data_IF_197510023909
#
_entry.id   IF_197510023909
#
_cell.length_a   1.000
_cell.length_b   1.000
_cell.length_c   1.000
_cell.angle_alpha   90.00
_cell.angle_beta   90.00
_cell.angle_gamma   90.00
#
_symmetry.space_group_name_H-M   'P 1'
#
loop_
_entity.id
_entity.type
_entity.pdbx_description
1 polymer ?
#
# COMPACT_ATOMS: atom_id res chain seq x y z
N UNK A 1 4.97 -7.05 -21.26
CA UNK A 1 6.43 -7.21 -20.75
C UNK A 1 5.93 -5.99 -19.92
N UNK A 2 5.84 -4.61 -21.12
CA UNK A 2 5.92 -3.80 -20.67
C UNK A 2 4.69 -3.10 -19.91
N UNK A 3 3.52 -3.72 -20.04
CA UNK A 3 2.12 -3.88 -19.35
C UNK A 3 2.39 -4.36 -17.70
N UNK A 4 2.96 -5.63 -17.71
CA UNK A 4 3.63 -5.95 -16.42
C UNK A 4 3.95 -5.23 -15.70
N UNK A 5 5.00 -4.57 -16.24
CA UNK A 5 6.37 -3.61 -15.46
C UNK A 5 5.51 -2.41 -15.00
N UNK A 6 4.47 -1.60 -15.95
CA UNK A 6 3.85 -0.43 -15.27
C UNK A 6 2.81 -1.13 -14.44
N UNK A 7 1.90 -2.36 -14.23
CA UNK A 7 1.59 -3.25 -13.66
C UNK A 7 2.08 -2.89 -12.12
N UNK A 8 3.65 -3.62 -12.16
CA UNK A 8 4.27 -3.51 -10.67
C UNK A 8 4.35 -2.42 -10.76
N UNK A 9 4.85 -1.33 -10.80
CA UNK A 9 4.93 0.21 -10.32
C UNK A 9 4.35 0.39 -9.94
N UNK A 10 2.30 0.37 -10.48
CA UNK A 10 1.26 0.68 -10.08
C UNK A 10 1.07 0.17 -8.44
N UNK A 11 1.64 -1.13 -8.44
CA UNK A 11 1.52 -1.72 -6.60
C UNK A 11 2.61 -0.96 -6.02
N UNK A 12 3.70 -0.67 -6.15
CA UNK A 12 4.83 -0.21 -5.59
C UNK A 12 5.40 1.49 -5.21
N UNK A 13 5.14 2.00 -6.36
CA UNK A 13 5.14 3.06 -6.40
C UNK A 13 4.12 4.33 -6.36
N UNK A 14 4.18 5.31 -6.09
CA UNK A 14 3.09 6.71 -6.14
C UNK A 14 3.23 6.97 -7.42
N UNK A 15 1.62 7.55 -7.87
CA UNK A 15 1.10 8.04 -9.38
C UNK A 15 2.36 9.20 -9.57
N UNK A 16 2.70 10.02 -8.76
CA UNK A 16 3.94 10.38 -9.14
C UNK A 16 5.24 10.23 -9.49
N UNK A 17 5.71 9.57 -8.47
CA UNK A 17 7.19 8.63 -8.68
C UNK A 17 6.78 7.77 -9.81
N UNK A 18 5.73 7.06 -10.65
CA UNK A 18 5.42 6.40 -11.63
C UNK A 18 5.73 7.53 -12.32
N UNK A 19 5.05 8.29 -12.89
CA UNK A 19 5.06 9.26 -13.63
C UNK A 19 6.52 9.74 -13.85
N UNK A 20 7.47 9.56 -13.05
CA UNK A 20 9.17 9.95 -13.46
C UNK A 20 9.33 8.93 -14.39
N UNK A 21 9.01 7.48 -14.83
CA UNK A 21 9.50 6.81 -15.06
C UNK A 21 9.26 6.46 -16.46
N UNK A 22 9.25 7.21 -17.17
CA UNK A 22 8.42 7.29 -18.67
C UNK A 22 9.11 6.70 -19.57
N UNK A 23 10.81 6.82 -20.01
CA UNK A 23 11.31 6.32 -20.45
C UNK A 23 11.88 5.02 -20.92
N UNK A 24 11.64 3.96 -20.30
CA UNK A 24 12.68 2.46 -19.70
C UNK A 24 12.06 1.68 -21.28
N UNK A 25 13.33 1.38 -21.69
CA UNK A 25 13.62 0.66 -22.64
C UNK A 25 13.27 -0.85 -22.03
N UNK A 26 12.92 -1.67 -23.66
CA UNK A 26 11.94 -2.92 -23.50
C UNK A 26 13.30 -4.10 -22.94
N UNK A 27 14.55 -3.78 -23.28
CA UNK A 27 16.13 -4.43 -23.20
C UNK A 27 16.01 -4.49 -21.39
N UNK A 28 16.06 -2.96 -20.81
CA UNK A 28 16.17 -2.42 -19.29
C UNK A 28 15.02 -3.36 -18.70
N UNK A 29 13.97 -3.41 -19.18
CA UNK A 29 12.50 -4.12 -18.29
C UNK A 29 13.09 -5.55 -18.18
N UNK A 30 13.37 -6.15 -19.48
CA UNK A 30 13.16 -7.70 -19.53
C UNK A 30 14.81 -8.26 -18.76
N UNK A 31 15.83 -7.37 -18.13
CA UNK A 31 16.55 -7.69 -17.65
C UNK A 31 16.47 -7.56 -16.18
N UNK A 32 15.38 -6.96 -15.90
CA UNK A 32 14.75 -7.46 -14.37
C UNK A 32 14.05 -8.28 -14.25
N UNK A 33 13.62 -9.08 -15.38
CA UNK A 33 13.02 -10.32 -15.11
C UNK A 33 13.22 -11.80 -14.77
N UNK A 34 12.78 -12.49 -13.80
CA UNK A 34 13.17 -13.29 -13.46
C UNK A 34 12.78 -14.58 -14.51
N UNK A 35 11.64 -14.85 -14.44
CA UNK A 35 10.86 -16.13 -14.89
C UNK A 35 9.45 -15.04 -15.64
N UNK A 36 8.99 -15.79 -17.14
CA UNK A 36 7.24 -15.39 -16.97
C UNK A 36 6.72 -16.82 -17.56
N UNK A 37 5.45 -16.62 -17.53
CA UNK A 37 4.53 -17.73 -17.64
C UNK A 37 3.78 -17.24 -18.31
N UNK A 38 3.38 -18.39 -19.57
CA UNK A 38 2.13 -18.16 -20.70
C UNK A 38 1.04 -18.99 -20.36
N UNK A 39 0.01 -18.53 -20.11
CA UNK A 39 -0.85 -19.50 -19.79
C UNK A 39 -2.54 -18.61 -20.77
N UNK A 40 -4.17 -19.48 -20.71
CA UNK A 40 -4.94 -19.31 -21.41
C UNK A 40 -4.53 -19.02 -22.80
N UNK A 41 -3.88 -19.46 -23.52
CA UNK A 41 -3.61 -19.32 -24.89
C UNK A 41 -4.50 -20.07 -26.11
N UNK A 42 -5.32 -18.82 -26.42
CA UNK A 42 -6.27 -18.82 -27.07
C UNK A 42 -5.66 -18.30 -28.97
N UNK A 43 -6.40 -19.20 -29.83
CA UNK A 43 -6.34 -18.50 -31.12
C UNK A 43 -7.64 -18.82 -31.95
N UNK A 44 -8.50 -17.70 -31.74
CA UNK A 44 -9.60 -17.93 -32.67
C UNK A 44 -9.49 -16.33 -33.33
N UNK A 45 -10.24 -16.76 -35.17
CA UNK A 45 -10.50 -15.59 -35.90
C UNK A 45 -9.19 -14.75 -36.04
N UNK A 46 -7.93 -15.55 -36.90
CA UNK A 46 -7.11 -15.56 -36.62
C UNK A 46 -6.09 -14.34 -35.44
N UNK A 47 -6.95 -14.31 -34.61
CA UNK A 47 -5.99 -13.70 -33.27
C UNK A 47 -5.94 -14.54 -32.11
N UNK A 48 -4.40 -14.31 -31.82
CA UNK A 48 -3.61 -15.19 -30.28
C UNK A 48 -4.17 -14.46 -29.36
N UNK A 49 -4.55 -14.34 -28.04
CA UNK A 49 -4.83 -13.84 -26.91
C UNK A 49 -4.09 -15.07 -25.63
N UNK A 50 -3.45 -14.41 -24.79
CA UNK A 50 -2.56 -14.83 -23.92
C UNK A 50 -2.94 -14.41 -22.92
N UNK A 51 -2.76 -14.87 -21.40
CA UNK A 51 -2.57 -14.83 -20.21
C UNK A 51 -0.83 -14.70 -19.76
N UNK A 52 0.12 -13.56 -19.50
CA UNK A 52 1.37 -13.17 -19.66
C UNK A 52 1.52 -13.17 -17.87
N UNK A 53 2.12 -13.61 -17.07
CA UNK A 53 2.14 -13.84 -15.71
C UNK A 53 4.09 -13.42 -15.91
N UNK A 54 4.33 -12.37 -15.28
CA UNK A 54 5.55 -12.22 -15.25
C UNK A 54 6.03 -11.92 -13.99
N UNK A 55 7.01 -12.89 -13.23
CA UNK A 55 8.29 -12.38 -12.38
C UNK A 55 9.32 -11.63 -12.40
N UNK A 56 9.81 -10.62 -11.15
CA UNK A 56 10.09 -9.61 -11.71
C UNK A 56 11.47 -9.99 -10.27
N UNK A 57 12.77 -9.99 -11.04
CA UNK A 57 13.96 -9.67 -9.90
C UNK A 57 13.52 -8.76 -8.54
N UNK A 58 13.54 -9.11 -7.66
CA UNK A 58 12.90 -7.72 -6.80
C UNK A 58 14.84 -6.82 -6.44
N UNK A 59 15.76 -7.64 -6.00
CA UNK A 59 17.08 -6.80 -6.50
C UNK A 59 16.59 -5.44 -7.37
N UNK A 60 17.02 -6.36 -8.53
CA UNK A 60 17.45 -5.50 -9.96
C UNK A 60 15.99 -4.61 -9.67
N UNK A 61 14.69 -4.93 -9.73
CA UNK A 61 13.44 -3.42 -9.09
C UNK A 61 14.04 -2.26 -7.99
N UNK A 62 14.40 -2.96 -6.73
CA UNK A 62 14.81 -2.28 -5.94
C UNK A 62 16.01 -1.03 -6.53
N UNK A 63 16.98 -1.60 -7.16
CA UNK A 63 18.22 -0.88 -7.97
C UNK A 63 17.69 0.02 -9.00
N UNK A 64 16.94 -0.14 -9.69
CA UNK A 64 16.38 0.42 -10.76
C UNK A 64 15.92 1.75 -9.77
N UNK A 65 14.74 1.85 -8.56
CA UNK A 65 13.97 2.66 -8.04
C UNK A 65 15.32 3.61 -7.17
N UNK A 66 16.07 2.74 -6.58
CA UNK A 66 17.06 3.46 -6.06
C UNK A 66 18.00 4.61 -6.79
N UNK A 67 18.59 4.01 -8.16
CA UNK A 67 19.05 4.76 -9.26
C UNK A 67 18.28 5.94 -9.43
N UNK A 68 17.06 6.27 -9.47
CA UNK A 68 16.02 6.76 -9.66
C UNK A 68 15.52 7.52 -8.53
N UNK A 69 15.83 7.89 -7.49
CA UNK A 69 15.48 8.43 -6.46
C UNK A 69 14.03 8.30 -5.85
N UNK A 70 13.62 6.92 -6.30
CA UNK A 70 12.14 6.53 -5.71
C UNK A 70 12.13 5.42 -4.90
N UNK A 71 11.22 5.62 -4.28
CA UNK A 71 10.89 4.85 -2.58
C UNK A 71 10.04 3.95 -2.76
N UNK A 72 9.91 2.27 -3.19
CA UNK A 72 9.08 1.84 -3.75
C UNK A 72 8.17 1.88 -2.00
N UNK A 73 7.10 1.12 -1.77
CA UNK A 73 6.19 0.22 -0.83
C UNK A 73 6.23 -0.93 -0.91
N UNK A 74 5.60 -1.77 0.15
CA UNK A 74 5.76 -3.22 0.02
C UNK A 74 4.12 -3.53 -0.19
N UNK A 75 4.15 -4.24 -1.58
CA UNK A 75 2.75 -4.60 -1.93
C UNK A 75 1.75 -5.37 -1.45
N UNK A 76 1.38 -4.97 0.08
CA UNK A 76 0.11 -5.90 0.71
C UNK A 76 -0.93 -4.92 1.31
N UNK A 77 -1.68 -6.25 0.82
CA UNK A 77 -3.37 -5.50 0.57
C UNK A 77 -3.73 -5.00 2.06
N UNK A 78 -4.48 -4.49 2.32
CA UNK A 78 -4.53 -3.63 3.46
C UNK A 78 -6.15 -3.18 3.25
N UNK A 79 -6.84 -3.91 4.63
CA UNK A 79 -8.49 -3.62 4.69
C UNK A 79 -8.66 -1.92 5.64
N UNK A 80 -9.51 -1.07 5.15
CA UNK A 80 -9.13 0.08 5.64
C UNK A 80 -10.75 0.72 5.74
N UNK A 81 -11.18 1.01 6.44
CA UNK A 81 -12.46 1.66 6.79
C UNK A 81 -13.18 3.12 6.23
N UNK A 82 -13.40 3.35 4.83
CA UNK A 82 -13.79 4.41 4.27
C UNK A 82 -15.41 4.74 4.36
N UNK A 83 -15.67 5.66 5.71
CA UNK A 83 -16.97 6.61 5.57
C UNK A 83 -17.13 7.79 4.47
N UNK A 84 -17.96 7.82 3.35
CA UNK A 84 -17.98 9.02 2.45
C UNK A 84 -19.60 9.44 3.14
N UNK A 85 -19.13 10.75 3.31
CA UNK A 85 -20.09 11.50 4.10
C UNK A 85 -20.53 12.72 2.56
N UNK A 86 -21.98 12.82 2.26
CA UNK A 86 -22.23 13.64 1.06
C UNK A 86 -22.87 14.53 1.83
N UNK A 87 -22.78 16.02 1.98
CA UNK A 87 -23.33 17.15 2.47
C UNK A 87 -23.67 18.05 0.83
N UNK A 88 -25.01 18.05 0.65
CA UNK A 88 -25.67 18.97 -0.02
C UNK A 88 -26.04 20.50 0.41
N UNK A 89 -25.06 21.67 0.18
CA UNK A 89 -24.40 22.52 0.85
C UNK A 89 -26.08 23.59 0.13
N UNK A 90 -26.98 23.33 -0.72
CA UNK A 90 -28.04 24.08 -1.10
C UNK A 90 -29.04 23.36 -0.37
N UNK A 91 -29.13 22.32 0.23
CA UNK A 91 -30.36 21.65 0.39
C UNK A 91 -30.38 21.51 2.13
N UNK A 92 -28.70 21.84 2.58
CA UNK A 92 -28.06 21.11 4.01
C UNK A 92 -28.28 20.19 4.78
N UNK A 93 -28.90 18.74 3.64
CA UNK A 93 -28.79 17.93 3.90
C UNK A 93 -27.55 16.99 3.92
N UNK A 94 -27.64 15.63 4.92
CA UNK A 94 -26.31 15.02 4.96
C UNK A 94 -27.00 13.43 4.29
N UNK A 95 -26.20 12.90 3.59
CA UNK A 95 -26.27 11.49 3.18
C UNK A 95 -24.81 10.48 3.29
N UNK A 96 -25.25 9.79 4.29
CA UNK A 96 -24.38 8.71 4.55
C UNK A 96 -24.33 7.33 3.76
N UNK A 97 -25.65 7.18 3.60
CA UNK A 97 -25.91 5.68 2.97
C UNK A 97 -26.91 5.72 1.52
N UNK A 98 -28.09 6.11 1.72
CA UNK A 98 -28.52 6.32 0.44
C UNK A 98 -28.87 8.10 -0.44
N UNK A 99 -28.71 7.86 -1.43
CA UNK A 99 -28.60 9.07 -1.89
C UNK A 99 -27.14 9.44 -1.74
N UNK A 100 -26.18 8.24 -1.84
CA UNK A 100 -24.86 9.11 -1.55
C UNK A 100 -23.94 7.89 -2.60
N UNK A 101 -23.73 8.38 -3.72
CA UNK A 101 -23.05 7.95 -4.95
C UNK A 101 -21.70 7.42 -4.27
N UNK A 102 -21.25 8.31 -3.81
CA UNK A 102 -19.86 7.84 -3.46
C UNK A 102 -19.92 6.37 -2.17
N UNK A 103 -21.01 6.46 -1.28
CA UNK A 103 -21.50 5.07 -0.82
C UNK A 103 -21.84 3.74 -2.06
N UNK A 104 -22.67 4.12 -2.32
CA UNK A 104 -23.39 2.92 -3.61
C UNK A 104 -22.31 2.70 -4.64
N UNK A 105 -21.75 3.53 -5.06
CA UNK A 105 -21.05 3.12 -6.64
C UNK A 105 -19.17 2.91 -5.79
N UNK A 106 -18.66 3.20 -4.51
CA UNK A 106 -17.54 2.99 -4.57
C UNK A 106 -16.56 1.44 -4.69
N UNK A 107 -17.38 0.13 -3.98
CA UNK A 107 -16.94 -0.63 -4.86
C UNK A 107 -17.21 -1.28 -6.02
N UNK A 108 -17.72 -0.68 -6.88
CA UNK A 108 -18.26 -0.46 -8.14
C UNK A 108 -17.03 -0.73 -8.83
N UNK A 109 -16.06 0.92 -8.82
CA UNK A 109 -15.26 1.18 -8.98
C UNK A 109 -14.25 0.50 -9.07
N UNK A 110 -13.27 -0.72 -10.12
CA UNK A 110 -12.66 -1.75 -9.61
C UNK A 110 -11.50 -0.92 -10.66
N UNK A 111 -10.31 -0.23 -9.54
CA UNK A 111 -9.09 0.02 -10.27
C UNK A 111 -8.01 -0.59 -10.34
N UNK A 112 -7.23 -1.32 -11.37
CA UNK A 112 -6.52 -2.99 -11.41
C UNK A 112 -4.83 -2.55 -10.28
N UNK A 113 -4.67 -3.03 -9.64
CA UNK A 113 -3.45 -2.87 -8.65
C UNK A 113 -3.58 -2.40 -7.62
N UNK A 114 -4.74 -2.16 -7.26
CA UNK A 114 -4.85 -1.23 -5.90
C UNK A 114 -4.70 -1.77 -4.38
N UNK A 115 -3.87 -1.87 -3.86
CA UNK A 115 -4.04 -2.73 -2.43
C UNK A 115 -4.32 -2.39 -1.50
N UNK A 116 -5.64 -1.15 -1.33
CA UNK A 116 -6.41 -0.63 -0.50
C UNK A 116 -7.71 -1.51 -0.67
N UNK A 117 -8.08 -2.25 0.26
CA UNK A 117 -9.83 -2.93 0.45
C UNK A 117 -10.57 -2.39 0.99
N UNK A 118 -11.75 -1.31 0.73
CA UNK A 118 -12.24 -0.71 1.52
C UNK A 118 -13.44 -1.33 1.88
N UNK A 119 -13.36 -1.34 3.15
CA UNK A 119 -15.12 -1.75 3.79
C UNK A 119 -15.89 -0.18 4.14
N UNK A 120 -17.24 -0.35 3.73
CA UNK A 120 -17.60 0.66 3.79
C UNK A 120 -18.85 0.55 5.15
N UNK A 121 -19.02 1.58 5.92
CA UNK A 121 -19.95 1.10 7.07
C UNK A 121 -21.74 0.73 6.89
N UNK A 122 -22.09 -0.05 7.91
CA UNK A 122 -23.16 -0.90 7.43
C UNK A 122 -24.21 0.20 7.26
N UNK A 123 -25.17 0.02 7.03
CA UNK A 123 -26.64 1.20 7.00
C UNK A 123 -26.91 1.08 8.38
N UNK A 124 -26.96 2.24 9.12
CA UNK A 124 -27.19 2.33 10.92
C UNK A 124 -28.13 3.87 10.47
N UNK A 125 -29.43 3.71 11.64
CA UNK A 125 -30.16 5.09 11.52
C UNK A 125 -30.02 6.06 12.56
N UNK A 126 -28.72 5.27 13.80
CA UNK A 126 -28.18 6.28 14.58
C UNK A 126 -27.29 7.04 14.44
N UNK A 127 -26.50 6.41 13.35
CA UNK A 127 -24.99 6.98 12.78
C UNK A 127 -25.81 7.97 12.01
N UNK A 128 -26.70 8.14 11.07
CA UNK A 128 -27.15 8.62 10.28
C UNK A 128 -28.11 9.97 10.98
N UNK A 129 -28.72 9.84 12.10
CA UNK A 129 -29.11 10.88 12.35
C UNK A 129 -27.93 11.88 13.82
N UNK A 130 -27.35 11.17 13.94
CA UNK A 130 -25.82 11.93 14.38
C UNK A 130 -25.13 12.96 14.02
N UNK A 131 -25.33 12.30 12.80
CA UNK A 131 -24.43 13.65 11.59
C UNK A 131 -24.95 14.56 11.36
N UNK A 132 -26.73 14.01 10.97
CA UNK A 132 -27.49 15.27 10.62
C UNK A 132 -27.35 16.54 11.58
N UNK A 133 -27.69 16.13 12.79
CA UNK A 133 -27.57 16.87 13.73
C UNK A 133 -26.22 18.10 14.00
N UNK A 134 -25.15 17.26 13.56
CA UNK A 134 -24.27 17.73 13.49
C UNK A 134 -23.74 18.24 12.15
N UNK A 135 -24.96 18.53 11.23
CA UNK A 135 -24.30 19.25 9.94
C UNK A 135 -23.99 20.40 9.30
N UNK A 136 -23.88 21.53 10.50
CA UNK A 136 -22.89 22.76 10.34
C UNK A 136 -21.69 22.78 10.93
N UNK A 137 -21.43 21.44 11.37
CA UNK A 137 -20.06 21.26 12.40
C UNK A 137 -19.63 20.20 12.08
N UNK A 138 -20.33 19.41 10.43
CA UNK A 138 -19.53 18.06 10.83
C UNK A 138 -18.19 17.61 10.26
N UNK A 139 -17.10 18.79 10.01
CA UNK A 139 -16.26 18.90 10.14
C UNK A 139 -15.62 18.38 11.26
N UNK A 140 -15.62 18.83 12.64
CA UNK A 140 -15.43 18.78 13.82
C UNK A 140 -15.87 17.33 14.62
N UNK A 141 -16.78 16.98 14.08
CA UNK A 141 -17.49 15.58 14.68
C UNK A 141 -16.62 14.84 14.53
N UNK A 142 -16.75 14.06 15.54
CA UNK A 142 -15.59 12.90 16.67
C UNK A 142 -16.37 11.59 16.00
N UNK A 143 -15.72 10.96 15.04
CA UNK A 143 -16.09 9.43 14.43
C UNK A 143 -15.96 8.55 15.20
N UNK A 144 -14.92 8.52 16.40
CA UNK A 144 -14.43 7.54 17.27
C UNK A 144 -15.51 6.47 17.12
N UNK A 145 -17.03 6.99 17.44
CA UNK A 145 -18.01 5.64 17.89
C UNK A 145 -18.27 4.63 16.68
N UNK A 146 -18.47 6.01 15.57
CA UNK A 146 -18.39 5.21 14.32
C UNK A 146 -17.39 4.04 14.15
N UNK A 147 -16.48 4.50 14.03
CA UNK A 147 -14.89 3.98 14.12
C UNK A 147 -14.59 2.90 14.75
N UNK A 148 -14.88 2.55 15.90
CA UNK A 148 -14.79 1.48 16.53
C UNK A 148 -15.43 0.35 16.43
N UNK A 149 -16.68 0.53 15.71
CA UNK A 149 -18.13 -0.79 15.49
C UNK A 149 -17.04 -1.47 14.40
N UNK A 150 -16.67 -1.26 13.90
CA UNK A 150 -15.48 -1.76 12.82
C UNK A 150 -14.35 -2.28 13.20
N UNK A 151 -13.62 -2.41 14.33
CA UNK A 151 -12.44 -3.22 14.46
C UNK A 151 -11.26 -2.75 13.68
N UNK A 152 -11.55 -1.76 13.05
CA UNK A 152 -10.60 -1.39 11.89
C UNK A 152 -9.63 -0.03 12.83
N UNK A 153 -7.78 0.02 12.72
CA UNK A 153 -7.13 0.90 12.66
C UNK A 153 -7.40 1.72 11.98
N UNK A 154 -7.05 1.66 10.26
CA UNK A 154 -6.74 2.37 9.68
C UNK A 154 -8.32 2.97 8.36
N UNK A 155 -8.82 4.04 8.90
CA UNK A 155 -9.64 4.26 8.58
C UNK A 155 -9.20 6.29 7.41
N UNK A 156 -10.31 6.70 6.82
CA UNK A 156 -10.65 7.73 5.93
C UNK A 156 -12.27 7.99 5.67
N UNK A 157 -12.19 9.36 6.71
CA UNK A 157 -12.92 9.82 6.90
C UNK A 157 -13.48 10.83 5.64
N UNK A 158 -14.22 11.09 4.21
CA UNK A 158 -14.06 11.39 3.22
C UNK A 158 -15.20 12.39 3.81
N UNK A 159 -15.53 13.72 4.15
CA UNK A 159 -16.53 14.30 3.64
C UNK A 159 -16.68 15.24 2.46
N UNK A 160 -17.53 15.27 1.60
CA UNK A 160 -17.89 15.52 0.16
C UNK A 160 -18.67 16.88 0.22
N UNK A 161 -18.46 17.99 -0.16
CA UNK A 161 -19.39 18.88 -0.35
C UNK A 161 -19.91 19.51 -1.87
N UNK A 162 -21.10 19.07 -1.78
CA UNK A 162 -21.73 19.65 -3.20
C UNK A 162 -22.27 20.61 -3.10
N UNK A 163 -21.85 21.39 -4.16
CA UNK A 163 -22.94 22.92 -4.58
C UNK A 163 -22.94 23.07 -5.70
N UNK A 164 -23.90 23.18 -6.42
CA UNK A 164 -24.66 22.74 -8.17
C UNK A 164 -23.32 22.01 -8.90
N UNK A 165 -22.48 22.55 -9.17
CA UNK A 165 -21.59 21.47 -10.14
C UNK A 165 -19.87 22.21 -9.28
N UNK A 166 -19.73 22.06 -8.08
CA UNK A 166 -19.08 22.23 -8.03
C UNK A 166 -18.60 21.43 -6.37
N UNK A 167 -17.67 20.52 -6.68
CA UNK A 167 -17.53 19.42 -5.40
C UNK A 167 -16.60 19.30 -5.04
N UNK A 168 -16.69 20.29 -3.26
CA UNK A 168 -15.13 20.14 -2.74
C UNK A 168 -15.03 18.97 -1.51
N UNK A 169 -14.13 17.88 -1.20
CA UNK A 169 -13.50 17.07 -0.46
C UNK A 169 -12.81 17.59 0.42
N UNK A 170 -13.21 17.20 2.07
CA UNK A 170 -12.17 17.11 2.81
C UNK A 170 -12.11 15.80 3.40
N UNK A 171 -11.04 15.11 2.95
CA UNK A 171 -10.59 13.24 3.67
C UNK A 171 -9.33 13.67 4.68
N UNK A 172 -9.97 12.80 5.54
CA UNK A 172 -9.48 12.90 7.19
C UNK A 172 -8.73 11.21 7.05
N UNK A 173 -7.42 11.69 6.56
CA UNK A 173 -6.66 9.80 6.42
C UNK A 173 -5.81 9.29 7.69
N UNK A 174 -6.42 8.45 8.43
CA UNK A 174 -5.53 7.97 9.22
C UNK A 174 -5.13 6.47 8.94
N UNK A 175 -3.65 6.18 8.65
CA UNK A 175 -3.04 5.17 8.17
C UNK A 175 -2.01 5.00 8.78
N UNK A 176 -2.23 3.28 9.71
CA UNK A 176 -0.46 3.01 10.53
C UNK A 176 -0.65 4.38 11.78
N UNK A 177 -1.36 5.16 12.20
CA UNK A 177 -1.40 5.76 13.27
C UNK A 177 -1.21 7.81 13.09
N UNK A 178 -0.90 7.97 11.62
CA UNK A 178 -0.27 8.75 10.85
C UNK A 178 -1.96 9.65 10.42
N UNK A 179 -2.50 10.69 11.19
CA UNK A 179 -3.47 11.53 10.59
C UNK A 179 -2.71 12.64 9.21
N UNK A 180 -3.37 12.50 8.11
CA UNK A 180 -3.40 13.55 7.39
C UNK A 180 -4.21 13.97 6.91
N UNK A 181 -4.65 14.96 6.42
CA UNK A 181 -5.69 16.01 5.85
C UNK A 181 -5.69 16.33 4.86
N UNK A 182 -6.71 16.24 3.57
CA UNK A 182 -6.24 16.44 2.08
C UNK A 182 -7.65 17.24 2.01
N UNK A 183 -7.53 17.84 1.23
CA UNK A 183 -8.51 18.68 0.45
C UNK A 183 -8.33 18.85 -1.37
N UNK A 184 -9.59 18.27 -1.52
CA UNK A 184 -9.69 18.62 -3.18
C UNK A 184 -10.88 19.70 -3.63
N UNK A 185 -10.75 19.58 -4.67
CA UNK A 185 -11.86 20.52 -5.82
C UNK A 185 -11.84 20.12 -6.80
N UNK A 186 -13.30 20.11 -7.37
CA UNK A 186 -13.80 19.97 -8.68
C UNK A 186 -14.91 20.96 -9.17
N UNK A 187 -14.30 21.49 -10.20
CA UNK A 187 -15.22 22.37 -10.71
C UNK A 187 -15.86 22.41 -12.14
N UNK A 188 -16.91 22.47 -12.24
CA UNK A 188 -17.92 22.11 -13.48
C UNK A 188 -18.23 20.49 -13.72
N UNK A 189 -18.76 19.98 -12.97
CA UNK A 189 -18.91 18.81 -12.09
C UNK A 189 -20.95 18.12 -12.61
N UNK A 190 -20.74 17.29 -13.04
CA UNK A 190 -22.26 16.45 -12.76
C UNK A 190 -22.23 15.11 -12.17
N UNK A 191 -22.36 15.23 -11.09
CA UNK A 191 -22.08 13.89 -10.29
C UNK A 191 -23.32 12.76 -10.74
N UNK A 192 -24.47 12.83 -11.99
CA UNK A 192 -25.22 12.34 -12.57
C UNK A 192 -24.46 11.76 -13.95
N UNK A 193 -23.24 12.68 -13.90
CA UNK A 193 -22.64 12.12 -15.53
C UNK A 193 -21.74 11.01 -14.77
N UNK A 194 -22.00 10.25 -15.48
CA UNK A 194 -21.00 8.95 -15.03
C UNK A 194 -19.34 8.68 -15.54
N UNK A 195 -18.96 9.62 -16.19
CA UNK A 195 -17.48 10.05 -16.35
C UNK A 195 -17.28 10.92 -15.79
N UNK A 196 -17.86 11.83 -15.04
CA UNK A 196 -17.51 13.12 -14.47
C UNK A 196 -16.88 12.49 -12.70
N UNK A 197 -18.21 11.74 -12.57
CA UNK A 197 -18.17 10.80 -11.58
C UNK A 197 -17.11 9.47 -11.18
N UNK A 198 -16.90 8.40 -12.02
CA UNK A 198 -15.57 7.64 -12.26
C UNK A 198 -14.78 8.38 -12.00
N UNK A 199 -14.42 9.49 -12.77
CA UNK A 199 -12.99 10.39 -13.00
C UNK A 199 -12.39 10.80 -11.21
N UNK A 200 -13.76 11.51 -10.34
CA UNK A 200 -13.42 12.25 -9.67
C UNK A 200 -13.17 10.50 -8.40
N UNK A 201 -14.09 9.34 -8.45
CA UNK A 201 -13.79 8.17 -7.63
C UNK A 201 -12.47 7.76 -7.92
N UNK A 202 -12.11 7.58 -9.17
CA UNK A 202 -10.49 7.20 -9.66
C UNK A 202 -9.25 8.11 -9.36
N UNK A 203 -9.31 9.35 -8.82
CA UNK A 203 -8.45 10.56 -8.56
C UNK A 203 -8.65 10.28 -6.60
N UNK A 204 -9.36 10.14 -6.33
CA UNK A 204 -9.54 10.01 -4.82
C UNK A 204 -9.13 8.30 -4.43
N UNK A 205 -9.42 7.38 -5.13
CA UNK A 205 -8.79 6.08 -5.17
C UNK A 205 -7.45 5.79 -5.33
N UNK A 206 -6.76 7.05 -6.38
CA UNK A 206 -5.21 6.87 -6.14
C UNK A 206 -4.80 8.10 -5.58
N UNK A 207 -5.17 8.90 -4.83
CA UNK A 207 -4.96 9.52 -3.69
C UNK A 207 -4.52 8.92 -2.57
N UNK A 208 -5.58 8.33 -1.92
CA UNK A 208 -5.60 7.11 -0.90
C UNK A 208 -4.90 6.18 -1.02
N UNK A 209 -3.96 5.49 -2.19
CA UNK A 209 -3.12 4.43 -2.29
C UNK A 209 -2.04 5.24 -2.17
N UNK A 210 -1.83 6.37 -3.01
CA UNK A 210 -0.76 7.12 -2.71
C UNK A 210 -0.25 7.56 -0.83
N UNK A 211 -1.16 7.90 -0.50
CA UNK A 211 -0.49 8.22 0.79
C UNK A 211 -0.38 7.14 1.48
N UNK A 212 -1.20 5.98 1.34
CA UNK A 212 -0.93 4.33 2.05
C UNK A 212 0.65 3.92 1.32
N UNK A 213 0.67 4.14 0.51
CA UNK A 213 1.97 4.01 -0.21
C UNK A 213 3.41 4.58 0.53
N UNK A 214 3.12 6.17 0.45
CA UNK A 214 4.10 6.99 1.28
C UNK A 214 4.21 6.56 2.41
N UNK A 215 3.11 5.95 3.31
CA UNK A 215 3.49 5.57 5.24
C UNK A 215 4.20 4.54 5.35
N UNK A 216 4.18 3.51 4.04
CA UNK A 216 4.68 2.35 3.83
C UNK A 216 5.70 1.99 2.64
N UNK A 217 6.67 3.48 2.34
CA UNK A 217 7.95 3.46 1.73
C UNK A 217 8.88 3.14 2.42
N UNK A 218 9.88 2.06 1.85
CA UNK A 218 10.81 1.75 2.21
C UNK A 218 12.07 2.46 1.62
N UNK A 219 12.90 3.02 2.87
CA UNK A 219 14.02 4.05 2.29
C UNK A 219 14.89 2.96 2.10
N UNK A 220 15.39 2.17 0.86
CA UNK A 220 16.11 1.67 0.11
C UNK A 220 17.38 2.24 0.34
N UNK A 221 17.96 3.89 0.33
CA UNK A 221 18.72 4.49 0.96
C UNK A 221 19.69 4.25 2.18
N UNK A 222 18.98 3.77 2.98
CA UNK A 222 19.29 3.53 4.49
C UNK A 222 19.78 1.87 4.46
N UNK A 223 20.94 1.87 4.50
CA UNK A 223 21.41 0.72 4.45
C UNK A 223 22.21 0.48 6.20
N UNK A 224 21.41 -0.22 6.96
CA UNK A 224 22.14 -0.60 8.40
C UNK A 224 22.50 -1.77 8.75
N UNK A 225 23.77 -1.98 8.79
CA UNK A 225 24.47 -3.31 8.68
C UNK A 225 24.46 -3.72 10.00
N UNK A 226 23.92 -5.05 9.80
CA UNK A 226 23.82 -5.72 11.58
C UNK A 226 24.92 -6.85 11.42
N UNK A 227 25.15 -7.38 12.48
CA UNK A 227 25.58 -8.73 12.83
C UNK A 227 24.94 -9.78 13.21
N UNK A 228 24.37 -10.80 12.95
CA UNK A 228 23.84 -11.85 13.70
C UNK A 228 24.79 -13.05 13.98
N UNK A 229 24.38 -13.65 14.78
CA UNK A 229 25.74 -14.86 15.07
C UNK A 229 24.66 -16.27 15.54
N UNK A 230 24.69 -16.79 15.07
CA UNK A 230 24.24 -18.13 15.69
C UNK A 230 24.95 -19.37 15.40
N UNK A 231 24.47 -20.74 16.73
CA UNK A 231 25.33 -21.71 17.23
C UNK A 231 26.12 -22.51 15.69
N UNK A 232 26.93 -22.69 14.95
CA UNK A 232 27.52 -23.46 14.34
C UNK A 232 27.34 -24.82 14.27
N UNK A 233 27.10 -25.95 15.23
CA UNK A 233 26.24 -27.17 15.42
C UNK A 233 25.02 -26.83 15.21
N UNK A 234 24.43 -25.61 14.68
CA UNK A 234 22.20 -25.93 14.34
C UNK A 234 22.12 -25.44 13.14
N UNK A 235 22.55 -26.67 12.70
CA UNK A 235 22.89 -26.48 10.57
C UNK A 235 21.31 -26.51 10.09
N UNK A 236 20.17 -27.18 10.58
CA UNK A 236 19.19 -26.72 10.64
C UNK A 236 18.29 -25.38 11.04
N UNK A 237 19.21 -25.04 12.07
CA UNK A 237 18.41 -23.62 12.44
C UNK A 237 19.32 -22.86 11.36
N UNK A 238 20.42 -22.62 10.74
CA UNK A 238 21.28 -21.84 9.86
C UNK A 238 20.65 -21.92 8.67
N UNK A 239 20.14 -23.65 8.01
CA UNK A 239 19.45 -23.33 6.57
C UNK A 239 17.91 -22.63 6.65
N UNK A 240 17.43 -22.35 8.07
CA UNK A 240 15.94 -21.86 8.18
C UNK A 240 16.45 -20.18 8.53
N UNK A 241 17.59 -19.87 8.92
CA UNK A 241 17.86 -18.82 8.85
C UNK A 241 18.16 -17.65 7.28
N UNK A 242 19.07 -18.71 6.60
CA UNK A 242 19.34 -17.96 5.91
C UNK A 242 17.89 -17.99 4.62
N UNK A 243 17.40 -19.19 4.36
CA UNK A 243 15.58 -18.98 4.13
C UNK A 243 15.46 -17.19 4.26
N UNK A 244 14.61 -17.35 5.77
CA UNK A 244 14.07 -16.15 6.45
C UNK A 244 14.74 -15.02 6.01
N UNK A 245 16.20 -14.94 5.69
CA UNK A 245 16.93 -13.77 5.42
C UNK A 245 16.53 -13.42 4.23
N UNK A 246 16.57 -14.56 2.83
CA UNK A 246 15.92 -14.39 1.24
C UNK A 246 14.50 -14.10 1.41
N UNK A 247 13.80 -14.10 2.57
CA UNK A 247 12.35 -14.18 2.32
C UNK A 247 12.40 -12.79 3.25
N UNK A 248 13.30 -11.76 3.94
CA UNK A 248 12.47 -10.64 4.65
C UNK A 248 13.15 -9.32 3.53
N UNK A 249 11.63 -8.59 2.69
CA UNK A 249 11.60 -7.86 2.10
C UNK A 249 12.98 -6.61 2.45
N UNK A 250 13.29 -6.25 3.70
CA UNK A 250 14.44 -5.05 3.85
C UNK A 250 15.53 -5.78 3.85
N UNK A 251 16.05 -7.17 3.71
CA UNK A 251 16.92 -7.67 3.46
C UNK A 251 17.30 -7.81 2.00
N UNK A 252 18.53 -6.73 1.98
CA UNK A 252 19.37 -6.06 0.59
C UNK A 252 19.99 -6.99 0.38
N UNK A 253 21.27 -7.57 1.15
CA UNK A 253 22.07 -8.43 1.22
C UNK A 253 22.42 -9.20 2.23
N UNK A 254 23.14 -10.66 2.46
CA UNK A 254 23.61 -10.90 3.96
C UNK A 254 24.48 -11.84 3.47
N UNK A 255 25.87 -12.25 3.80
CA UNK A 255 26.77 -13.02 4.16
C UNK A 255 27.70 -13.60 5.49
N UNK A 256 28.01 -14.60 4.99
CA UNK A 256 28.54 -15.26 5.97
C UNK A 256 30.14 -14.34 6.79
N UNK A 257 30.26 -13.65 7.85
CA UNK A 257 31.41 -12.87 7.95
C UNK A 257 32.42 -13.77 8.79
N UNK A 258 32.12 -14.45 9.65
CA UNK A 258 32.86 -15.42 10.33
C UNK A 258 32.39 -16.31 10.56
N UNK A 259 33.30 -17.38 10.77
CA UNK A 259 32.68 -19.22 10.83
C UNK A 259 33.72 -19.66 11.76
N UNK A 260 33.26 -20.47 12.82
CA UNK A 260 34.02 -21.37 13.58
C UNK A 260 33.39 -22.18 14.56
N UNK A 261 34.11 -23.72 15.17
CA UNK A 261 33.53 -24.34 15.74
C UNK A 261 31.96 -24.18 16.45
N UNK A 262 31.93 -23.08 16.71
CA UNK A 262 30.92 -22.38 17.80
C UNK A 262 29.90 -21.65 17.35
N UNK A 263 30.03 -20.56 16.44
CA UNK A 263 29.75 -20.08 16.00
C UNK A 263 29.83 -19.34 14.65
N UNK A 264 28.20 -19.04 13.55
CA UNK A 264 28.33 -18.57 12.24
C UNK A 264 27.95 -17.63 12.56
N UNK A 265 28.57 -16.28 12.28
CA UNK A 265 28.42 -14.88 12.15
C UNK A 265 28.00 -14.45 10.46
N UNK A 266 26.69 -13.72 10.64
CA UNK A 266 26.39 -12.82 8.89
C UNK A 266 26.40 -11.53 9.28
N UNK A 267 26.96 -10.64 8.44
CA UNK A 267 26.78 -9.54 8.30
C UNK A 267 25.37 -9.58 7.20
N UNK A 268 24.21 -8.91 7.76
CA UNK A 268 22.80 -8.75 7.08
C UNK A 268 23.24 -6.94 6.70
N UNK A 269 22.84 -6.46 5.47
CA UNK A 269 22.84 -5.55 5.04
C UNK A 269 20.81 -4.82 4.83
N UNK A 270 20.25 -4.33 6.05
CA UNK A 270 18.77 -4.30 5.88
C UNK A 270 18.50 -2.86 5.53
N UNK A 271 17.35 -2.21 4.91
CA UNK A 271 16.85 -1.54 4.62
C UNK A 271 15.83 -0.84 5.40
N UNK A 272 16.10 -1.31 6.79
CA UNK A 272 14.99 -0.51 7.71
C UNK A 272 15.54 -0.45 9.65
N UNK A 273 14.83 -0.04 10.23
CA UNK A 273 15.03 0.08 11.58
C UNK A 273 15.51 -0.78 12.58
N UNK A 274 16.74 -1.08 13.19
CA UNK A 274 16.70 -2.30 14.28
C UNK A 274 15.43 -3.11 14.80
N UNK A 275 14.24 -2.14 15.61
CA UNK A 275 13.18 -2.47 15.69
C UNK A 275 12.62 -3.17 15.09
N UNK A 276 12.39 -2.86 13.56
CA UNK A 276 11.37 -3.94 12.74
C UNK A 276 12.60 -5.25 12.15
N UNK A 277 13.76 -5.21 12.00
CA UNK A 277 14.18 -6.13 12.07
C UNK A 277 13.63 -7.23 13.24
N UNK A 278 13.90 -6.78 14.49
CA UNK A 278 13.61 -7.55 15.03
C UNK A 278 11.99 -8.36 14.87
N UNK A 279 11.51 -7.42 14.52
CA UNK A 279 9.98 -8.11 14.91
C UNK A 279 9.87 -8.81 13.08
N UNK A 280 10.59 -8.67 12.26
CA UNK A 280 10.61 -9.53 10.96
C UNK A 280 10.94 -10.96 11.26
N UNK A 281 12.21 -10.84 12.54
CA UNK A 281 12.79 -12.09 12.59
C UNK A 281 12.12 -12.88 13.92
N UNK A 282 11.56 -12.29 14.99
CA UNK A 282 10.38 -12.89 15.80
C UNK A 282 9.00 -13.30 14.73
N UNK A 283 8.69 -12.84 13.81
CA UNK A 283 7.61 -13.13 13.23
C UNK A 283 7.95 -14.38 12.42
N UNK A 284 9.27 -14.66 12.16
CA UNK A 284 9.78 -16.10 11.69
C UNK A 284 10.74 -16.98 12.92
N UNK A 285 9.91 -16.83 13.79
CA UNK A 285 10.72 -18.03 15.16
C UNK A 285 12.09 -17.76 15.71
N UNK A 286 12.80 -16.40 15.36
CA UNK A 286 14.18 -16.37 15.52
C UNK A 286 14.14 -15.00 16.45
N UNK A 287 14.54 -15.75 17.84
CA UNK A 287 14.38 -14.80 19.36
C UNK A 287 15.53 -14.21 19.16
N UNK A 288 16.01 -12.83 18.95
CA UNK A 288 17.22 -12.33 19.36
C UNK A 288 17.15 -11.53 20.48
N UNK A 289 19.09 -12.02 20.98
CA UNK A 289 19.23 -11.09 22.62
C UNK A 289 20.45 -10.39 21.98
N UNK A 290 20.64 -9.24 22.13
CA UNK A 290 22.01 -8.47 21.78
C UNK A 290 22.34 -8.60 22.69
N UNK A 291 24.48 -8.72 22.08
CA UNK A 291 25.46 -9.11 23.35
C UNK A 291 26.36 -8.19 22.20
N UNK A 292 26.96 -7.20 23.15
CA UNK A 292 28.39 -6.48 22.32
C UNK A 292 27.87 -6.02 21.08
N UNK A 293 26.70 -5.30 20.78
CA UNK A 293 26.75 -5.17 19.14
C UNK A 293 26.51 -5.90 18.06
N UNK A 294 26.22 -7.14 18.65
CA UNK A 294 25.94 -8.79 17.98
C UNK A 294 24.80 -9.18 18.12
N UNK A 295 23.41 -9.62 17.78
CA UNK A 295 22.59 -9.86 17.43
C UNK A 295 22.70 -11.55 17.67
N UNK A 296 22.06 -12.32 18.74
CA UNK A 296 22.43 -13.79 19.17
C UNK A 296 21.20 -14.81 19.01
N UNK A 297 20.96 -15.19 18.32
CA UNK A 297 19.81 -16.26 17.63
C UNK A 297 19.50 -17.44 19.24
N UNK A 298 18.88 -17.04 20.00
CA UNK A 298 18.91 -18.37 20.73
C UNK A 298 17.63 -19.83 19.91
#
# INVERSE_FOLDING_TARGET
FKTSFSNLLSMITTSGDKNKITDIKLKEIKSMIDSFTISDEKFINNEYSANLETSFNKKKILSFLETRNIFPSIPIRTKILLVPILVDTETENIYLFNNNPFYEKWNETIINYQLLDYLLPSEDIEDLNQLQEMSNSIESYDFRNLIKKYDLRDHIISIIYKNKDEIKILSKINLNNFLKVNNKKYSKINLSDEKDFSSILEDLKNTYEDEWKKNNEINTSIKLPLTVSIKSKDYKKIINLEKALTNIDLVSNFYILNFNNKHTQYKIIYNGSPATFINDMNNRNFDLVTENNVWIIK
#
